data_IF_473715127973
#
_entry.id   IF_473715127973
#
_cell.length_a   1.000
_cell.length_b   1.000
_cell.length_c   1.000
_cell.angle_alpha   90.00
_cell.angle_beta   90.00
_cell.angle_gamma   90.00
#
_symmetry.space_group_name_H-M   'P 1'
#
loop_
_entity.id
_entity.type
_entity.pdbx_description
1 polymer ?
#
# COMPACT_ATOMS: atom_id res chain seq x y z
N UNK A 1 7.34 56.18 -1.73
CA UNK A 1 6.60 56.09 -3.43
C UNK A 1 7.81 55.31 -4.31
N UNK A 2 7.36 53.73 -4.09
CA UNK A 2 9.08 53.04 -4.88
C UNK A 2 8.39 53.38 -6.62
N UNK A 3 9.68 53.48 -6.96
CA UNK A 3 9.38 53.60 -9.01
C UNK A 3 9.22 52.42 -9.28
N UNK A 4 8.47 52.92 -10.75
CA UNK A 4 8.64 51.59 -11.75
C UNK A 4 10.31 51.22 -12.10
N UNK A 5 11.03 51.14 -11.79
CA UNK A 5 12.35 50.93 -12.33
C UNK A 5 12.88 50.55 -11.12
N UNK A 6 12.53 50.64 -10.03
CA UNK A 6 12.57 49.37 -8.16
C UNK A 6 11.71 48.00 -8.87
N UNK A 7 10.44 48.14 -9.36
CA UNK A 7 9.47 47.26 -9.72
C UNK A 7 10.68 45.82 -10.63
N UNK A 8 11.17 46.81 -11.43
CA UNK A 8 11.98 45.87 -12.44
C UNK A 8 12.80 44.81 -12.42
N UNK A 9 13.74 45.52 -11.47
CA UNK A 9 14.94 44.94 -10.49
C UNK A 9 14.64 43.72 -9.98
N UNK A 10 13.82 44.16 -8.98
CA UNK A 10 13.55 43.06 -7.91
C UNK A 10 12.53 41.93 -8.64
N UNK A 11 11.94 42.07 -9.45
CA UNK A 11 11.17 40.69 -10.10
C UNK A 11 12.20 39.76 -10.34
N UNK A 12 13.17 39.68 -10.99
CA UNK A 12 14.39 38.77 -11.56
C UNK A 12 14.86 37.82 -9.99
N UNK A 13 15.08 38.58 -9.07
CA UNK A 13 15.76 38.27 -7.80
C UNK A 13 15.27 37.42 -6.96
N UNK A 14 13.17 38.02 -7.31
CA UNK A 14 12.38 37.01 -6.20
C UNK A 14 12.38 35.65 -7.11
N UNK A 15 12.10 36.05 -8.77
CA UNK A 15 11.39 35.04 -9.52
C UNK A 15 13.18 33.87 -9.24
N UNK A 16 14.01 34.31 -9.25
CA UNK A 16 15.08 33.44 -8.82
C UNK A 16 15.29 32.97 -7.39
N UNK A 17 14.80 33.45 -6.17
CA UNK A 17 14.64 33.11 -4.66
C UNK A 17 13.75 31.50 -5.08
N UNK A 18 12.48 32.03 -5.57
CA UNK A 18 11.55 31.05 -5.43
C UNK A 18 11.64 29.55 -6.26
N UNK A 19 12.69 30.22 -7.64
CA UNK A 19 13.09 28.47 -8.44
C UNK A 19 14.11 27.81 -7.23
N UNK A 20 15.19 28.95 -6.66
CA UNK A 20 16.24 27.78 -5.53
C UNK A 20 15.13 27.07 -4.87
N UNK A 21 14.10 27.91 -3.80
CA UNK A 21 13.60 27.33 -3.07
C UNK A 21 12.62 26.41 -3.41
N UNK A 22 11.87 26.25 -4.82
CA UNK A 22 11.77 25.01 -5.32
C UNK A 22 12.68 23.98 -5.74
N UNK A 23 13.66 24.47 -6.17
CA UNK A 23 14.29 23.54 -6.84
C UNK A 23 15.78 22.63 -5.13
N UNK A 24 14.94 23.51 -4.16
CA UNK A 24 15.81 23.08 -2.58
C UNK A 24 14.88 21.68 -2.07
N UNK A 25 13.37 22.54 -2.38
CA UNK A 25 12.59 21.20 -2.15
C UNK A 25 11.78 20.16 -2.93
N UNK A 26 12.21 20.43 -4.19
CA UNK A 26 12.75 19.02 -5.09
C UNK A 26 13.59 18.10 -4.89
N UNK A 27 14.74 18.80 -4.47
CA UNK A 27 16.10 17.86 -4.75
C UNK A 27 15.86 16.93 -2.92
N UNK A 28 15.00 17.78 -2.14
CA UNK A 28 15.12 17.39 -0.56
C UNK A 28 13.39 16.65 -0.67
N UNK A 29 12.47 16.47 -1.09
CA UNK A 29 11.50 15.99 -1.33
C UNK A 29 12.11 14.47 -1.41
N UNK A 30 12.19 14.16 -2.17
CA UNK A 30 12.76 13.00 -2.67
C UNK A 30 13.96 12.29 -1.62
N UNK A 31 14.78 12.56 -0.51
CA UNK A 31 15.84 12.67 0.63
C UNK A 31 15.14 12.05 1.85
N UNK A 32 13.62 11.75 2.10
CA UNK A 32 12.80 12.32 3.50
C UNK A 32 12.77 10.30 3.82
N UNK A 33 13.54 10.13 4.51
CA UNK A 33 13.12 8.66 5.82
C UNK A 33 11.84 8.09 5.71
N UNK A 34 11.58 6.78 5.27
CA UNK A 34 9.91 6.65 6.13
C UNK A 34 9.50 7.13 7.06
N UNK A 35 8.25 7.30 7.06
CA UNK A 35 7.45 7.97 8.51
C UNK A 35 6.06 7.56 8.45
N UNK A 36 5.70 6.66 9.86
CA UNK A 36 4.35 5.99 9.43
C UNK A 36 3.45 7.15 10.25
N UNK A 37 2.97 8.33 9.31
CA UNK A 37 2.24 9.61 9.49
C UNK A 37 0.59 9.02 10.01
N UNK A 38 0.08 8.02 9.41
CA UNK A 38 -1.02 7.57 10.13
C UNK A 38 -1.24 6.41 9.86
N UNK A 39 -2.37 5.46 10.16
CA UNK A 39 -2.67 3.85 9.87
C UNK A 39 -4.24 3.94 9.93
N UNK A 40 -3.87 2.90 8.72
CA UNK A 40 -5.55 2.36 8.31
C UNK A 40 -5.62 0.94 8.80
N UNK A 41 -6.10 0.96 8.95
CA UNK A 41 -7.05 -0.91 9.34
C UNK A 41 -7.86 -1.12 8.16
N UNK A 42 -7.80 -2.10 6.93
CA UNK A 42 -8.56 -2.55 6.43
C UNK A 42 -9.97 -3.73 7.08
N UNK A 43 -10.98 -3.52 7.46
CA UNK A 43 -11.86 -4.21 8.28
C UNK A 43 -13.24 -4.36 7.48
N UNK A 44 -13.85 -5.74 7.22
CA UNK A 44 -15.12 -5.94 6.95
C UNK A 44 -15.98 -5.40 8.24
N UNK A 45 -16.99 -4.77 7.93
CA UNK A 45 -18.01 -4.24 8.81
C UNK A 45 -18.56 -5.31 10.32
N UNK A 46 -18.94 -6.59 9.43
CA UNK A 46 -19.55 -7.61 10.19
C UNK A 46 -17.93 -8.22 10.98
N UNK A 47 -16.94 -8.28 10.62
CA UNK A 47 -15.60 -8.86 11.35
C UNK A 47 -15.44 -7.99 12.75
N UNK A 48 -16.34 -7.56 13.61
CA UNK A 48 -15.97 -6.85 14.95
C UNK A 48 -14.83 -7.36 15.80
N UNK A 49 -14.70 -9.10 15.83
CA UNK A 49 -13.84 -9.09 16.90
C UNK A 49 -12.56 -9.16 15.95
N UNK A 50 -12.48 -9.28 15.09
CA UNK A 50 -10.75 -8.94 14.46
C UNK A 50 -10.62 -7.31 14.31
N UNK A 51 -11.76 -6.57 14.34
CA UNK A 51 -11.02 -4.99 14.43
C UNK A 51 -10.72 -4.69 15.76
N UNK A 52 -11.48 -5.47 17.11
CA UNK A 52 -10.96 -5.50 18.17
C UNK A 52 -9.71 -6.20 18.74
N UNK A 53 -9.22 -7.18 17.68
CA UNK A 53 -7.97 -7.60 18.08
C UNK A 53 -6.78 -6.32 17.61
N UNK A 54 -7.10 -5.55 16.57
CA UNK A 54 -6.39 -4.59 16.18
C UNK A 54 -5.90 -3.89 17.03
N UNK A 55 -7.05 -3.11 17.48
CA UNK A 55 -7.39 -1.84 18.27
C UNK A 55 -6.53 -2.30 19.60
N UNK A 56 -6.70 -3.43 20.09
CA UNK A 56 -6.00 -3.75 21.42
C UNK A 56 -4.70 -3.97 21.56
N UNK A 57 -4.24 -3.58 20.41
CA UNK A 57 -2.46 -3.43 19.91
C UNK A 57 -2.19 -1.75 19.77
N UNK A 58 -3.04 -0.96 19.52
CA UNK A 58 -3.40 0.50 19.33
C UNK A 58 -1.73 0.95 20.01
N UNK A 59 -2.10 0.95 21.20
CA UNK A 59 -0.56 0.99 22.52
C UNK A 59 1.20 1.10 21.22
N UNK A 60 1.14 -0.36 20.80
CA UNK A 60 2.62 -0.47 19.59
C UNK A 60 2.90 0.54 18.71
N UNK A 61 1.51 1.24 18.29
CA UNK A 61 2.01 2.06 17.35
C UNK A 61 2.50 3.31 17.59
N UNK A 62 3.01 4.59 17.37
CA UNK A 62 3.38 6.14 17.31
C UNK A 62 1.97 6.69 17.16
N UNK A 63 0.56 6.30 16.46
CA UNK A 63 0.09 7.31 16.07
C UNK A 63 -1.38 6.34 15.99
N UNK A 64 -2.63 7.04 15.99
CA UNK A 64 -4.21 6.00 16.41
C UNK A 64 -4.31 5.23 14.69
N UNK A 65 -5.09 3.87 15.13
CA UNK A 65 -5.04 3.07 14.18
C UNK A 65 -6.65 3.77 13.46
N UNK A 66 -6.71 4.33 12.39
CA UNK A 66 -8.11 4.64 11.80
C UNK A 66 -8.23 3.10 11.07
N UNK A 67 -10.04 3.08 11.07
CA UNK A 67 -10.47 1.93 10.40
C UNK A 67 -11.15 2.37 9.07
N UNK A 68 -11.04 1.46 8.46
CA UNK A 68 -11.68 1.74 6.48
C UNK A 68 -12.58 0.52 6.47
N UNK A 69 -13.45 1.03 5.56
CA UNK A 69 -14.71 -0.25 5.52
C UNK A 69 -14.14 -1.01 4.20
N UNK A 70 -13.87 -2.47 4.75
CA UNK A 70 -13.54 -3.03 3.42
C UNK A 70 -14.42 -3.94 2.89
N UNK A 71 -14.49 -3.98 1.28
CA UNK A 71 -15.34 -4.52 0.55
C UNK A 71 -15.32 -5.90 0.31
N UNK A 72 -16.92 -6.36 0.57
CA UNK A 72 -17.15 -7.98 0.64
C UNK A 72 -17.22 -8.30 -0.75
N UNK A 73 -16.53 -9.06 -1.40
CA UNK A 73 -16.64 -9.05 -2.56
C UNK A 73 -18.13 -10.20 -3.23
N UNK A 74 -18.60 -10.71 -2.21
CA UNK A 74 -19.62 -11.42 -2.42
C UNK A 74 -20.73 -10.43 -2.84
N UNK A 75 -21.59 -9.34 -1.97
CA UNK A 75 -21.80 -8.39 -1.71
C UNK A 75 -21.73 -7.48 -2.95
N UNK A 76 -20.72 -7.17 -3.71
CA UNK A 76 -20.16 -6.40 -4.09
C UNK A 76 -20.96 -6.09 -5.81
N UNK A 77 -21.72 -5.07 -5.82
CA UNK A 77 -22.86 -5.20 -7.10
C UNK A 77 -21.22 -4.83 -8.34
N UNK A 78 -21.84 -5.44 -9.30
CA UNK A 78 -21.29 -5.96 -10.45
C UNK A 78 -21.13 -4.81 -11.33
N UNK A 79 -21.98 -3.74 -11.45
CA UNK A 79 -21.37 -2.47 -12.17
C UNK A 79 -20.80 -1.35 -11.34
N UNK A 80 -20.66 -1.37 -10.02
CA UNK A 80 -20.17 -0.67 -9.20
C UNK A 80 -18.58 -0.92 -9.30
N UNK A 81 -18.15 -2.84 -9.51
CA UNK A 81 -16.68 -3.55 -9.75
C UNK A 81 -15.80 -2.89 -10.79
N UNK A 82 -17.09 -2.86 -12.00
CA UNK A 82 -16.77 -2.99 -13.52
C UNK A 82 -16.29 -1.28 -13.40
N UNK A 83 -16.67 -0.30 -12.72
CA UNK A 83 -16.62 1.04 -12.68
C UNK A 83 -15.09 1.17 -11.80
N UNK A 84 -14.69 0.51 -10.98
CA UNK A 84 -13.63 0.16 -10.44
C UNK A 84 -12.34 -0.63 -10.71
N UNK A 85 -13.01 -1.05 -12.44
CA UNK A 85 -11.97 -1.86 -12.79
C UNK A 85 -11.62 -3.49 -13.05
N UNK A 86 -13.05 -4.08 -12.11
CA UNK A 86 -13.01 -5.30 -12.22
C UNK A 86 -13.58 -5.74 -13.02
N UNK A 87 -13.29 -6.77 -14.80
CA UNK A 87 -14.01 -6.87 -15.60
C UNK A 87 -14.52 -8.44 -15.51
N UNK A 88 -15.82 -8.65 -14.71
CA UNK A 88 -16.02 -10.11 -14.71
C UNK A 88 -16.05 -10.51 -15.83
N UNK A 89 -16.22 -9.81 -17.09
CA UNK A 89 -16.48 -10.94 -18.38
C UNK A 89 -14.81 -11.70 -18.94
N UNK A 90 -13.88 -11.36 -17.81
CA UNK A 90 -12.62 -11.96 -18.38
C UNK A 90 -12.98 -13.79 -17.42
N UNK A 91 -13.88 -13.64 -16.26
CA UNK A 91 -13.47 -15.09 -15.24
C UNK A 91 -14.44 -15.41 -16.05
N UNK A 92 -15.37 -15.08 -17.21
CA UNK A 92 -16.92 -16.01 -17.75
C UNK A 92 -15.96 -16.36 -19.15
N UNK A 93 -15.14 -17.00 -19.34
CA UNK A 93 -14.37 -17.29 -20.79
C UNK A 93 -14.48 -18.93 -20.06
N UNK A 94 -16.03 -19.32 -21.26
CA UNK A 94 -16.54 -20.49 -21.25
C UNK A 94 -15.59 -21.40 -21.67
N UNK A 95 -14.33 -21.27 -21.96
CA UNK A 95 -12.87 -22.13 -22.56
C UNK A 95 -11.74 -22.23 -21.31
N UNK A 96 -12.11 -22.16 -20.32
CA UNK A 96 -11.45 -22.22 -19.16
C UNK A 96 -10.96 -23.74 -18.62
N UNK A 97 -10.71 -24.06 -19.31
CA UNK A 97 -9.90 -25.64 -19.17
C UNK A 97 -8.59 -25.33 -19.85
N UNK A 98 -8.61 -24.61 -20.91
CA UNK A 98 -7.06 -24.32 -21.56
C UNK A 98 -6.61 -23.18 -21.13
N UNK A 99 -7.08 -22.36 -20.03
CA UNK A 99 -6.53 -21.08 -19.48
C UNK A 99 -5.95 -20.73 -18.23
N UNK A 100 -4.79 -20.26 -18.45
CA UNK A 100 -4.09 -19.04 -17.83
C UNK A 100 -4.77 -18.94 -16.43
N UNK A 101 -3.80 -18.88 -15.65
CA UNK A 101 -3.97 -19.31 -13.81
C UNK A 101 -4.65 -17.78 -13.06
N UNK A 102 -4.56 -16.79 -14.02
CA UNK A 102 -4.85 -15.60 -13.76
C UNK A 102 -6.32 -15.53 -13.89
N UNK A 103 -6.95 -16.06 -15.01
CA UNK A 103 -8.24 -16.33 -15.11
C UNK A 103 -9.39 -17.00 -13.94
N UNK A 104 -8.89 -17.98 -13.91
CA UNK A 104 -9.39 -19.00 -12.56
C UNK A 104 -9.26 -17.57 -11.06
N UNK A 105 -8.40 -16.86 -10.77
CA UNK A 105 -7.81 -15.78 -9.68
C UNK A 105 -9.03 -14.78 -9.34
N UNK A 106 -9.20 -14.50 -10.68
CA UNK A 106 -10.39 -12.72 -11.04
C UNK A 106 -11.93 -13.87 -10.57
N UNK A 107 -12.40 -14.79 -10.19
CA UNK A 107 -13.36 -15.46 -10.67
C UNK A 107 -13.62 -15.39 -8.90
N UNK A 108 -12.67 -15.21 -8.18
CA UNK A 108 -12.65 -15.55 -6.77
C UNK A 108 -13.59 -14.12 -5.70
N UNK A 109 -14.84 -14.20 -4.95
CA UNK A 109 -15.09 -13.52 -4.08
C UNK A 109 -14.24 -12.42 -3.07
N UNK A 110 -13.70 -13.06 -2.91
CA UNK A 110 -12.80 -12.91 -1.34
C UNK A 110 -11.22 -12.05 -2.47
N UNK A 111 -10.85 -12.46 -3.30
CA UNK A 111 -9.41 -11.69 -4.02
C UNK A 111 -9.81 -10.71 -4.60
N UNK A 112 -11.62 -10.47 -5.31
CA UNK A 112 -12.13 -9.12 -5.58
C UNK A 112 -12.07 -8.21 -4.53
N UNK A 113 -13.02 -8.30 -3.71
CA UNK A 113 -13.38 -7.87 -2.32
C UNK A 113 -11.17 -7.26 -1.61
N UNK A 114 -10.65 -7.97 -1.20
CA UNK A 114 -9.27 -7.32 -1.20
C UNK A 114 -8.82 -6.69 -2.05
N UNK A 115 -8.89 -6.90 -3.71
CA UNK A 115 -8.18 -6.18 -4.10
C UNK A 115 -9.09 -4.88 -4.06
N UNK A 116 -10.34 -4.62 -4.16
CA UNK A 116 -11.01 -2.96 -4.21
C UNK A 116 -10.37 -2.94 -3.24
N UNK A 117 -11.53 -3.51 -2.19
CA UNK A 117 -10.86 -2.43 -0.44
C UNK A 117 -9.07 -2.00 -0.51
N UNK A 118 -8.33 -2.52 -1.20
CA UNK A 118 -6.78 -1.80 -0.94
C UNK A 118 -7.32 -0.54 -1.80
N UNK A 119 -7.69 -0.99 -3.42
CA UNK A 119 -7.47 0.16 -4.71
C UNK A 119 -8.46 1.44 -4.32
N UNK A 120 -9.77 1.21 -3.23
CA UNK A 120 -10.40 2.18 -2.70
C UNK A 120 -9.94 2.84 -1.82
N UNK A 121 -9.41 2.44 -0.62
CA UNK A 121 -8.81 2.83 -0.10
C UNK A 121 -7.52 3.85 -0.26
N UNK A 122 -6.76 3.23 -1.50
CA UNK A 122 -5.50 3.83 -1.52
C UNK A 122 -5.75 5.32 -2.75
N UNK A 123 -7.10 5.51 -3.12
CA UNK A 123 -7.98 5.95 -3.93
C UNK A 123 -7.90 7.35 -3.14
N UNK A 124 -8.34 7.20 -1.91
CA UNK A 124 -9.31 7.84 -0.73
C UNK A 124 -8.01 9.04 -0.17
N UNK A 125 -7.02 8.05 0.05
CA UNK A 125 -5.67 8.56 0.42
C UNK A 125 -5.02 9.44 -0.44
N UNK A 126 -5.23 9.45 -1.68
CA UNK A 126 -4.51 10.09 -2.69
C UNK A 126 -5.10 11.36 -2.87
N UNK A 127 -6.36 11.08 -2.01
CA UNK A 127 -7.32 12.73 -2.42
C UNK A 127 -7.14 13.35 -1.19
N UNK A 128 -6.17 12.84 0.03
CA UNK A 128 -5.96 13.94 1.22
C UNK A 128 -4.64 14.72 1.03
N UNK A 129 -5.05 15.83 1.58
CA UNK A 129 -4.23 16.96 1.51
C UNK A 129 -3.16 16.97 2.38
N UNK A 130 -1.99 16.35 1.77
CA UNK A 130 -0.98 16.00 2.95
C UNK A 130 0.11 15.98 1.93
N UNK A 131 1.92 16.16 2.48
CA UNK A 131 3.02 16.21 2.17
C UNK A 131 2.99 14.83 1.04
N UNK A 132 4.12 15.27 0.25
CA UNK A 132 4.06 14.07 -0.59
C UNK A 132 5.33 12.83 -0.07
N UNK A 133 5.72 13.16 1.24
CA UNK A 133 6.39 12.14 1.88
C UNK A 133 5.79 11.66 2.59
N UNK A 134 4.43 11.91 2.62
CA UNK A 134 3.81 11.72 4.22
C UNK A 134 3.71 9.85 3.66
N UNK A 135 3.80 9.22 4.92
CA UNK A 135 3.62 7.72 5.13
C UNK A 135 2.50 7.04 5.57
N UNK A 136 1.47 6.61 4.74
CA UNK A 136 0.19 5.67 5.17
C UNK A 136 0.74 3.96 5.55
N UNK A 137 0.62 3.62 6.64
CA UNK A 137 0.34 2.54 7.14
C UNK A 137 -0.71 1.90 7.09
N UNK A 138 -0.69 0.25 5.78
CA UNK A 138 -2.24 -0.39 5.31
C UNK A 138 -2.04 -1.54 6.25
N UNK A 139 -2.99 -2.07 6.36
CA UNK A 139 -3.03 -3.06 7.68
C UNK A 139 -4.32 -3.80 6.80
N UNK A 140 -4.27 -5.05 7.03
CA UNK A 140 -5.58 -6.00 7.15
C UNK A 140 -5.87 -6.23 8.99
N UNK A 141 -7.05 -7.02 9.00
CA UNK A 141 -7.43 -6.93 10.05
C UNK A 141 -7.18 -8.54 11.25
N UNK A 142 -6.32 -9.35 10.55
CA UNK A 142 -5.82 -10.38 11.14
C UNK A 142 -4.35 -10.03 11.62
N UNK A 143 -3.65 -9.00 11.64
CA UNK A 143 -2.28 -8.65 12.63
C UNK A 143 -1.86 -8.86 13.82
N UNK A 144 -0.97 -9.58 13.75
CA UNK A 144 -0.08 -9.53 14.83
C UNK A 144 1.55 -8.59 14.88
N UNK A 145 0.91 -7.56 15.85
CA UNK A 145 2.31 -6.18 15.71
C UNK A 145 3.06 -6.69 17.15
N UNK A 146 5.02 -6.42 16.48
CA UNK A 146 5.49 -6.90 17.17
C UNK A 146 5.62 -5.97 19.09
N UNK A 147 5.86 -6.79 20.17
CA UNK A 147 5.34 -5.69 21.07
C UNK A 147 6.56 -4.61 21.36
N UNK A 148 7.78 -4.71 20.95
CA UNK A 148 8.69 -3.81 20.36
C UNK A 148 8.79 -2.80 19.21
N UNK A 149 7.70 -3.27 18.91
CA UNK A 149 7.37 -2.42 17.34
C UNK A 149 7.88 -1.18 17.34
N UNK A 150 7.47 -0.13 18.00
CA UNK A 150 7.95 1.86 18.30
C UNK A 150 9.69 1.35 18.07
N UNK A 151 10.42 0.70 18.91
CA UNK A 151 11.62 0.71 18.96
C UNK A 151 12.03 0.51 17.52
N UNK A 152 12.12 -0.83 17.17
CA UNK A 152 12.42 -1.71 16.35
C UNK A 152 12.36 -1.00 15.02
N UNK A 153 11.26 0.09 14.72
CA UNK A 153 10.98 0.73 13.60
C UNK A 153 11.70 2.32 13.65
N UNK A 154 11.71 2.59 14.52
CA UNK A 154 12.63 3.88 14.75
C UNK A 154 14.20 3.76 14.67
N UNK A 155 14.45 2.17 15.09
CA UNK A 155 15.85 2.16 14.83
C UNK A 155 15.93 1.77 12.81
N UNK A 156 15.17 0.95 12.54
CA UNK A 156 15.17 0.23 11.09
C UNK A 156 14.82 1.10 9.75
N UNK A 157 13.79 2.41 10.19
CA UNK A 157 13.60 3.17 8.91
C UNK A 157 15.03 4.02 8.93
N UNK A 158 16.03 4.52 9.71
CA UNK A 158 16.63 4.92 9.16
C UNK A 158 17.74 4.56 8.35
N UNK A 159 17.58 3.06 8.33
CA UNK A 159 18.19 2.18 7.42
C UNK A 159 17.83 2.13 5.92
N UNK A 160 16.57 2.49 5.83
CA UNK A 160 15.77 2.58 4.25
C UNK A 160 16.47 3.49 3.72
N UNK A 161 16.78 3.27 2.13
CA UNK A 161 16.72 4.08 1.58
C UNK A 161 15.24 5.31 1.31
N UNK A 162 16.30 6.39 0.80
CA UNK A 162 15.69 7.72 0.61
C UNK A 162 14.11 7.76 -0.42
N UNK A 163 14.63 6.80 -1.25
CA UNK A 163 14.12 6.74 -2.63
C UNK A 163 12.55 5.64 -2.47
N UNK A 164 12.50 5.39 -1.39
CA UNK A 164 11.52 4.48 -1.33
C UNK A 164 10.15 4.84 -1.73
N UNK A 165 9.27 3.89 -2.30
CA UNK A 165 7.91 4.16 -2.57
C UNK A 165 6.93 3.26 -1.63
N UNK A 166 7.32 1.84 -1.53
CA UNK A 166 6.46 0.98 -0.60
C UNK A 166 7.51 0.45 0.41
N UNK A 167 7.05 0.45 1.63
CA UNK A 167 8.36 -0.37 2.72
C UNK A 167 7.12 -1.81 3.43
N UNK A 168 7.38 -2.86 2.97
CA UNK A 168 6.67 -3.48 3.69
C UNK A 168 7.24 -4.20 5.03
N UNK A 169 6.53 -4.31 6.41
CA UNK A 169 6.74 -4.02 7.41
C UNK A 169 6.15 -5.80 7.85
N UNK A 170 5.67 -6.45 7.12
CA UNK A 170 5.04 -7.47 6.90
C UNK A 170 4.89 -8.36 5.67
N UNK A 171 5.13 -9.77 5.29
CA UNK A 171 5.19 -10.42 4.32
C UNK A 171 5.16 -11.62 4.41
N UNK A 172 4.40 -12.23 3.68
CA UNK A 172 4.23 -13.93 3.95
C UNK A 172 6.13 -14.41 3.51
N UNK A 173 6.52 -14.22 2.68
CA UNK A 173 7.81 -14.92 2.28
C UNK A 173 8.21 -13.53 1.41
N UNK A 174 9.88 -13.02 2.56
CA UNK A 174 10.97 -12.45 1.60
C UNK A 174 11.69 -13.24 0.58
N UNK A 175 11.63 -12.25 -0.60
CA UNK A 175 13.08 -12.38 -1.88
C UNK A 175 13.58 -11.03 -1.98
N UNK A 176 14.53 -11.05 -1.92
CA UNK A 176 15.12 -9.22 -2.64
C UNK A 176 16.15 -10.17 -2.09
N UNK A 177 17.45 -8.30 -2.63
CA UNK A 177 18.41 -8.20 -2.55
C UNK A 177 18.99 -7.43 -0.91
N UNK A 178 19.45 -8.06 -0.21
CA UNK A 178 20.12 -7.72 1.58
C UNK A 178 20.89 -6.36 1.14
N UNK A 179 20.22 -5.19 1.71
CA UNK A 179 21.09 -3.88 1.56
C UNK A 179 21.82 -4.02 2.88
N UNK A 180 20.96 -4.09 3.95
CA UNK A 180 21.63 -4.30 5.72
C UNK A 180 20.98 -5.38 6.69
N UNK A 181 21.44 -5.68 7.58
CA UNK A 181 20.40 -6.01 8.41
C UNK A 181 19.21 -6.79 8.21
N UNK A 182 18.30 -5.39 8.05
CA UNK A 182 17.30 -5.52 8.71
C UNK A 182 16.40 -5.46 6.98
N UNK A 183 17.30 -4.55 6.03
CA UNK A 183 16.66 -3.96 5.10
C UNK A 183 16.85 -4.74 3.92
N UNK A 184 15.60 -5.55 3.22
CA UNK A 184 16.07 -5.61 1.67
C UNK A 184 15.30 -4.89 0.91
N UNK A 185 15.93 -4.60 -0.57
CA UNK A 185 15.31 -4.61 -1.64
C UNK A 185 14.37 -5.36 -2.65
N UNK A 186 13.31 -5.62 -2.48
CA UNK A 186 12.13 -6.24 -3.47
C UNK A 186 12.56 -6.72 -5.14
N UNK A 187 12.84 -7.83 -5.68
CA UNK A 187 13.66 -7.87 -6.77
C UNK A 187 12.44 -8.64 -7.73
N UNK A 188 12.70 -8.20 -8.67
CA UNK A 188 11.85 -9.10 -9.95
C UNK A 188 12.78 -10.18 -10.40
N UNK A 189 13.31 -10.92 -9.97
CA UNK A 189 14.11 -12.25 -10.36
C UNK A 189 13.43 -13.37 -10.15
N UNK A 190 12.58 -13.73 -10.86
CA UNK A 190 12.23 -15.23 -11.52
C UNK A 190 11.37 -16.12 -10.03
N UNK A 191 11.37 -15.45 -9.20
CA UNK A 191 11.16 -16.28 -8.03
C UNK A 191 8.95 -15.49 -7.06
N UNK A 192 8.16 -16.08 -7.76
CA UNK A 192 7.20 -15.43 -7.07
C UNK A 192 7.38 -15.87 -5.58
N UNK A 193 7.20 -14.86 -5.36
CA UNK A 193 7.24 -15.59 -3.94
C UNK A 193 6.90 -14.65 -2.15
N UNK A 194 7.05 -13.21 -2.61
CA UNK A 194 6.54 -12.11 -1.80
C UNK A 194 4.87 -11.75 -1.49
N UNK A 195 4.32 -12.76 -1.25
CA UNK A 195 2.80 -12.50 -1.58
C UNK A 195 2.21 -11.97 -0.04
N UNK A 196 1.28 -11.59 0.01
CA UNK A 196 0.37 -10.85 0.81
C UNK A 196 0.59 -9.20 1.34
N UNK A 197 -0.62 -8.53 1.95
CA UNK A 197 -0.66 -7.21 1.59
C UNK A 197 -0.71 -7.01 3.51
N UNK A 198 -0.84 -7.96 4.25
CA UNK A 198 -1.31 -7.78 5.60
C UNK A 198 -0.58 -6.62 6.08
N UNK A 199 0.64 -6.00 5.87
CA UNK A 199 1.00 -5.14 6.49
C UNK A 199 2.24 -3.78 5.71
N UNK A 200 1.81 -3.06 4.86
CA UNK A 200 2.74 -1.78 4.36
C UNK A 200 2.56 -0.66 4.44
N UNK A 201 3.62 0.24 4.08
CA UNK A 201 3.80 1.45 4.50
C UNK A 201 3.73 2.28 2.97
N UNK A 202 2.78 2.96 2.64
CA UNK A 202 3.01 3.49 0.82
C UNK A 202 2.89 5.22 1.50
N UNK A 203 4.33 5.60 0.63
CA UNK A 203 4.36 7.20 0.84
C UNK A 203 3.26 7.49 -0.76
N UNK A 204 3.07 8.68 0.23
CA UNK A 204 1.49 9.74 -0.76
C UNK A 204 1.90 9.87 -2.19
N UNK A 205 3.21 10.57 -2.34
CA UNK A 205 3.57 10.94 -3.97
C UNK A 205 3.39 9.68 -4.79
N UNK A 206 3.39 8.27 -4.24
CA UNK A 206 3.63 7.39 -4.99
C UNK A 206 2.23 7.07 -5.46
N UNK A 207 1.02 7.39 -4.68
CA UNK A 207 -0.17 6.70 -5.06
C UNK A 207 -0.71 6.89 -6.40
N UNK A 208 -0.64 8.29 -6.97
CA UNK A 208 -1.14 8.28 -8.48
C UNK A 208 -0.63 7.32 -9.37
N UNK A 209 0.60 7.11 -8.81
CA UNK A 209 1.49 5.95 -10.20
C UNK A 209 1.17 4.73 -9.59
N UNK A 210 0.59 4.43 -8.33
CA UNK A 210 0.20 2.76 -7.88
C UNK A 210 -1.32 2.76 -8.77
N UNK A 211 -2.09 4.08 -8.78
CA UNK A 211 -3.77 4.53 -9.02
C UNK A 211 -3.86 3.37 -10.50
N UNK A 212 -2.92 4.40 -10.94
CA UNK A 212 -2.57 4.06 -12.60
C UNK A 212 -1.97 2.67 -12.73
N UNK A 213 -2.00 1.72 -12.45
CA UNK A 213 -1.31 0.50 -12.66
C UNK A 213 -2.32 -0.16 -12.46
N UNK A 214 -3.48 -0.06 -11.41
CA UNK A 214 -4.34 -0.03 -10.36
C UNK A 214 -5.74 -0.48 -10.98
N UNK A 215 -5.37 0.39 -12.24
CA UNK A 215 -6.72 0.86 -12.91
C UNK A 215 -7.49 -0.30 -13.42
N UNK A 216 -6.85 -1.87 -13.96
CA UNK A 216 -7.57 -2.52 -14.20
C UNK A 216 -7.40 -3.81 -12.56
N UNK A 217 -7.76 -4.80 -12.75
CA UNK A 217 -7.64 -5.73 -11.81
C UNK A 217 -7.03 -7.01 -13.20
N UNK A 218 -5.97 -7.22 -12.89
CA UNK A 218 -5.15 -7.90 -13.41
C UNK A 218 -4.54 -9.31 -13.16
N UNK A 219 -4.98 -9.75 -11.89
CA UNK A 219 -4.69 -10.66 -10.71
C UNK A 219 -4.42 -9.81 -9.28
N UNK A 220 -4.59 -10.55 -8.06
CA UNK A 220 -4.58 -10.10 -6.74
C UNK A 220 -3.58 -9.14 -6.39
N UNK A 221 -4.54 -8.70 -5.51
CA UNK A 221 -3.15 -7.07 -5.36
C UNK A 221 -2.22 -7.18 -5.19
N UNK A 222 -1.46 -8.18 -4.06
CA UNK A 222 -0.04 -8.35 -4.22
C UNK A 222 0.59 -8.92 -5.08
N UNK A 223 -0.21 -9.91 -6.22
CA UNK A 223 0.60 -10.16 -7.32
C UNK A 223 0.31 -8.91 -8.09
N UNK A 224 -0.19 -8.13 -8.40
CA UNK A 224 -0.10 -6.55 -8.65
C UNK A 224 0.81 -6.06 -8.39
N UNK A 225 0.94 -6.03 -7.32
CA UNK A 225 2.46 -4.71 -6.84
C UNK A 225 3.38 -5.47 -7.02
N UNK A 226 3.30 -7.02 -7.12
CA UNK A 226 4.93 -7.50 -7.45
C UNK A 226 5.20 -7.56 -9.23
N UNK A 227 3.85 -6.97 -10.01
CA UNK A 227 4.17 -7.14 -11.17
C UNK A 227 4.49 -5.11 -11.06
N UNK A 228 4.77 -4.35 -10.63
CA UNK A 228 5.22 -3.07 -10.41
C UNK A 228 6.67 -2.54 -9.74
N UNK A 229 7.37 -4.38 -9.48
CA UNK A 229 8.90 -3.88 -9.27
C UNK A 229 9.99 -3.19 -10.38
N UNK A 230 9.41 -2.97 -11.69
CA UNK A 230 10.13 -2.06 -12.22
C UNK A 230 10.06 -0.37 -12.77
N UNK A 231 9.22 -0.11 -12.00
CA UNK A 231 8.54 1.25 -11.31
C UNK A 231 8.18 1.71 -10.15
N UNK A 232 8.44 0.91 -9.37
CA UNK A 232 8.90 1.45 -7.80
C UNK A 232 9.42 1.00 -7.08
N UNK A 233 10.19 1.68 -6.08
CA UNK A 233 11.74 1.16 -5.26
C UNK A 233 10.60 0.31 -4.23
N UNK A 234 10.64 -0.81 -3.85
CA UNK A 234 10.26 -1.46 -2.83
C UNK A 234 11.19 -1.77 -1.74
N UNK A 235 10.91 -2.04 -0.94
CA UNK A 235 12.09 -2.48 0.51
C UNK A 235 11.02 -3.31 1.48
N UNK A 236 11.86 -4.47 1.81
CA UNK A 236 10.86 -5.41 3.21
C UNK A 236 11.39 -4.90 4.07
N UNK A 237 10.87 -5.23 5.46
CA UNK A 237 11.85 -5.24 6.65
C UNK A 237 11.83 -6.49 7.18
N UNK A 238 13.02 -7.10 7.38
CA UNK A 238 13.10 -8.83 8.00
C UNK A 238 14.11 -8.65 8.95
N UNK A 239 13.85 -9.06 10.14
CA UNK A 239 12.75 -10.26 10.53
C UNK A 239 11.16 -8.89 10.41
N UNK A 240 10.36 -9.62 9.89
CA UNK A 240 8.79 -8.88 9.54
C UNK A 240 8.66 -8.47 11.35
N UNK A 241 8.30 -6.87 11.23
CA UNK A 241 7.84 -5.98 12.19
C UNK A 241 6.29 -6.49 12.36
N UNK A 242 5.73 -6.92 11.51
CA UNK A 242 3.82 -7.48 11.43
C UNK A 242 3.81 -8.58 11.15
N UNK A 243 2.92 -9.39 11.67
CA UNK A 243 3.05 -10.84 11.36
C UNK A 243 0.68 -10.94 11.06
N UNK A 244 1.04 -12.12 10.34
CA UNK A 244 -0.40 -12.92 10.40
C UNK A 244 -0.82 -13.40 11.73
N UNK A 245 -1.96 -13.25 11.93
CA UNK A 245 -2.24 -14.29 13.16
C UNK A 245 -2.70 -15.61 13.06
N UNK A 246 -2.04 -16.40 12.54
CA UNK A 246 -2.38 -17.62 12.35
C UNK A 246 -3.83 -18.57 12.70
N UNK A 247 -4.63 -18.21 13.86
CA UNK A 247 -5.78 -18.44 14.35
C UNK A 247 -7.12 -17.82 14.35
N UNK A 248 -6.55 -16.69 13.61
CA UNK A 248 -7.83 -15.89 12.92
C UNK A 248 -8.09 -16.74 11.40
N UNK A 249 -9.06 -17.37 10.99
CA UNK A 249 -9.53 -17.50 9.61
C UNK A 249 -9.56 -16.18 8.66
N UNK A 250 -8.87 -16.57 7.38
CA UNK A 250 -8.74 -15.44 6.72
C UNK A 250 -10.00 -15.25 6.19
N UNK A 251 -10.82 -13.53 6.32
CA UNK A 251 -12.13 -13.76 5.39
C UNK A 251 -12.13 -13.93 3.70
N UNK A 252 -10.78 -14.32 3.09
CA UNK A 252 -11.24 -14.72 2.20
C UNK A 252 -11.32 -15.81 1.40
N UNK A 253 -10.80 -16.98 2.49
CA UNK A 253 -11.40 -18.23 2.57
C UNK A 253 -12.75 -18.54 2.60
N UNK A 254 -13.10 -18.23 3.76
CA UNK A 254 -14.70 -18.05 4.41
C UNK A 254 -15.38 -17.54 3.27
N UNK A 255 -14.81 -16.80 2.50
CA UNK A 255 -15.80 -16.51 0.51
C UNK A 255 -15.91 -17.45 0.26
N UNK A 256 -15.21 -18.44 -0.28
CA UNK A 256 -14.91 -19.57 -0.96
C UNK A 256 -15.29 -21.06 -0.29
N UNK A 257 -15.84 -20.97 0.98
CA UNK A 257 -16.77 -22.24 1.73
C UNK A 257 -18.19 -22.07 1.65
N UNK A 258 -18.55 -21.26 1.06
CA UNK A 258 -20.06 -20.75 1.03
C UNK A 258 -20.83 -21.09 -0.02
N UNK A 259 -20.46 -21.56 -1.23
CA UNK A 259 -20.80 -22.17 -2.53
C UNK A 259 -20.55 -23.67 -2.49
N UNK A 260 -21.46 -24.09 -1.99
CA UNK A 260 -22.24 -25.35 -1.87
C UNK A 260 -23.75 -25.41 -2.21
#
# INVERSE_FOLDING_TARGET
>A
MISKRDLTIYSPIIISGILIILFIYYIFSGTVRPSIDDIWVINLERDTDKLQHVIKQQYRFPVKINRWNGTYGKDEDRTTADKDGVHFMLSRSENAEENNRSNKILSKPGEIGCWLSHKRLLRDLYKMNVPPNYGHLILEDDIVVQTDFSEKWNKIRKSIPTDWDIVYLGINKMVGDRLNEHVFRWRNDKSPGNFGTHAYLVRHRSLKHILEKLRFMTAPIDVQFYNMLGDLNIYIIDPPLITVNADLESSIDKQQKRVV
#
